data_IF_715287730076
#
_entry.id   IF_715287730076
#
_cell.length_a   1.000
_cell.length_b   1.000
_cell.length_c   1.000
_cell.angle_alpha   90.00
_cell.angle_beta   90.00
_cell.angle_gamma   90.00
#
_symmetry.space_group_name_H-M   'P 1'
#
loop_
_entity.id
_entity.type
_entity.pdbx_description
1 polymer ?
#
# COMPACT_ATOMS: atom_id res chain seq x y z
N UNK A 1 -8.01 -13.18 -15.12
CA UNK A 1 -8.25 -12.62 -13.87
C UNK A 1 -8.98 -14.10 -13.10
N UNK A 2 -9.64 -14.35 -11.77
CA UNK A 2 -10.52 -15.17 -11.33
C UNK A 2 -10.53 -14.31 -10.14
N UNK A 3 -12.15 -14.13 -9.84
CA UNK A 3 -13.00 -14.08 -8.88
C UNK A 3 -14.05 -15.32 -8.61
N UNK A 4 -13.68 -16.37 -7.31
CA UNK A 4 -13.99 -17.46 -7.36
C UNK A 4 -15.06 -17.53 -6.17
N UNK A 5 -16.11 -18.29 -6.02
CA UNK A 5 -16.69 -18.80 -4.30
C UNK A 5 -16.21 -20.19 -4.85
N UNK A 6 -16.42 -20.78 -3.89
CA UNK A 6 -16.60 -22.30 -3.80
C UNK A 6 -17.34 -22.71 -2.78
N UNK A 7 -18.47 -23.39 -3.24
CA UNK A 7 -20.18 -23.80 -2.22
C UNK A 7 -19.39 -25.14 -1.39
N UNK A 8 -18.73 -26.12 -1.84
CA UNK A 8 -17.93 -27.11 -1.69
C UNK A 8 -17.22 -26.93 -0.21
N UNK A 9 -16.13 -26.24 -0.20
CA UNK A 9 -15.28 -26.37 0.84
C UNK A 9 -15.94 -25.95 2.37
N UNK A 10 -14.93 -26.15 3.27
CA UNK A 10 -15.71 -25.86 5.14
C UNK A 10 -15.16 -24.38 4.86
N UNK A 11 -16.07 -24.02 5.57
CA UNK A 11 -16.28 -22.43 5.95
C UNK A 11 -15.00 -22.17 7.65
N UNK A 12 -13.75 -22.40 7.10
CA UNK A 12 -12.88 -22.38 8.48
C UNK A 12 -11.60 -21.42 7.82
N UNK A 13 -12.12 -20.79 6.89
CA UNK A 13 -11.22 -19.38 6.15
C UNK A 13 -10.01 -19.58 5.79
N UNK A 14 -9.23 -21.13 5.71
CA UNK A 14 -8.16 -21.66 4.63
C UNK A 14 -8.24 -21.61 3.49
N UNK A 15 -9.47 -21.08 2.15
CA UNK A 15 -9.82 -21.27 1.03
C UNK A 15 -8.60 -21.22 0.20
N UNK A 16 -8.34 -19.56 0.70
CA UNK A 16 -7.08 -18.91 0.07
C UNK A 16 -5.78 -19.86 0.23
N UNK A 17 -5.55 -20.64 1.32
CA UNK A 17 -4.72 -21.39 1.22
C UNK A 17 -4.74 -22.92 0.09
N UNK A 18 -5.87 -23.03 0.35
CA UNK A 18 -5.98 -24.27 -0.50
C UNK A 18 -6.01 -24.01 -1.99
N UNK A 19 -6.22 -22.92 -2.43
CA UNK A 19 -5.88 -21.94 -4.27
C UNK A 19 -4.72 -21.56 -4.02
N UNK A 20 -3.67 -21.97 -2.97
CA UNK A 20 -2.34 -21.54 -3.19
C UNK A 20 -1.29 -23.16 -3.48
N UNK A 21 -2.11 -24.39 -3.43
CA UNK A 21 -1.68 -25.63 -3.49
C UNK A 21 -2.39 -26.05 -5.00
N UNK A 22 -3.28 -24.86 -5.93
CA UNK A 22 -3.51 -25.30 -7.10
C UNK A 22 -2.53 -23.98 -8.21
N UNK A 23 -1.97 -22.98 -7.74
CA UNK A 23 -1.55 -22.41 -9.04
C UNK A 23 -0.96 -23.08 -9.96
N UNK A 24 -0.31 -24.19 -9.94
CA UNK A 24 0.43 -24.46 -11.28
C UNK A 24 -0.81 -24.90 -12.41
N UNK A 25 -1.74 -25.45 -11.67
CA UNK A 25 -2.90 -25.84 -12.43
C UNK A 25 -3.73 -25.05 -12.96
N UNK A 26 -3.70 -23.81 -11.89
CA UNK A 26 -4.84 -22.36 -12.50
C UNK A 26 -4.08 -21.54 -13.99
N UNK A 27 -2.57 -21.73 -13.22
CA UNK A 27 -1.63 -21.11 -14.31
C UNK A 27 -1.61 -22.01 -15.82
N UNK A 28 -1.64 -22.97 -16.17
CA UNK A 28 -1.92 -24.03 -17.19
C UNK A 28 -2.80 -23.77 -17.58
N UNK A 29 -3.88 -23.81 -17.22
CA UNK A 29 -5.58 -23.08 -17.67
C UNK A 29 -5.45 -21.39 -18.23
N UNK A 30 -4.92 -20.67 -17.72
CA UNK A 30 -4.97 -18.88 -18.10
C UNK A 30 -5.11 -18.17 -16.94
N UNK A 31 -5.61 -18.98 -15.76
CA UNK A 31 -5.33 -18.35 -15.02
C UNK A 31 -4.24 -17.29 -13.86
N UNK A 32 -3.67 -16.25 -14.16
CA UNK A 32 -2.41 -15.86 -14.08
C UNK A 32 -2.31 -14.47 -13.17
N UNK A 33 -4.09 -14.28 -12.54
CA UNK A 33 -4.14 -13.24 -11.19
C UNK A 33 -5.25 -13.76 -10.50
N UNK A 34 -5.26 -13.33 -9.17
CA UNK A 34 -6.39 -14.07 -8.02
C UNK A 34 -6.26 -12.64 -7.33
N UNK A 35 -7.49 -12.13 -6.83
CA UNK A 35 -7.65 -11.10 -5.50
C UNK A 35 -7.35 -11.79 -4.58
N UNK A 36 -6.69 -10.81 -3.89
CA UNK A 36 -5.70 -10.84 -2.59
C UNK A 36 -6.83 -10.83 -1.67
N UNK A 37 -7.62 -11.21 -1.05
CA UNK A 37 -8.76 -11.64 -0.01
C UNK A 37 -8.18 -11.72 1.30
N UNK A 38 -6.93 -12.42 1.32
CA UNK A 38 -5.99 -12.58 2.52
C UNK A 38 -5.61 -11.08 3.42
N UNK A 39 -5.49 -9.99 1.84
CA UNK A 39 -4.75 -8.65 2.27
C UNK A 39 -6.20 -7.78 2.85
N UNK A 40 -7.24 -7.94 2.10
CA UNK A 40 -8.52 -7.63 2.56
C UNK A 40 -8.64 -7.77 3.82
N UNK A 41 -9.04 -9.18 4.26
CA UNK A 41 -8.92 -9.15 5.31
C UNK A 41 -8.31 -8.82 5.89
N UNK A 42 -6.97 -8.56 6.28
CA UNK A 42 -5.79 -8.01 7.39
C UNK A 42 -6.46 -6.63 7.22
N UNK A 43 -6.23 -5.87 6.20
CA UNK A 43 -7.04 -4.29 6.44
C UNK A 43 -8.40 -4.42 7.42
N UNK A 44 -9.60 -5.34 7.36
CA UNK A 44 -10.44 -5.17 8.02
C UNK A 44 -10.29 -5.12 9.46
N UNK A 45 -8.96 -6.39 9.96
CA UNK A 45 -8.08 -6.60 11.12
C UNK A 45 -7.84 -5.51 11.86
N UNK A 46 -7.25 -4.49 10.98
CA UNK A 46 -6.32 -3.50 12.06
C UNK A 46 -7.73 -2.63 11.82
N UNK A 47 -8.46 -2.32 11.10
CA UNK A 47 -9.63 -1.15 10.92
C UNK A 47 -9.95 -1.23 12.42
N UNK A 48 -10.41 -2.57 12.82
CA UNK A 48 -11.28 -2.96 13.97
C UNK A 48 -10.69 -3.12 14.89
N UNK A 49 -9.25 -3.32 14.95
CA UNK A 49 -8.33 -3.30 16.36
C UNK A 49 -8.09 -4.76 16.63
N UNK A 50 -8.34 -6.00 15.47
CA UNK A 50 -8.51 -7.28 16.08
C UNK A 50 -7.25 -7.38 16.02
N UNK A 51 -6.11 -6.55 14.68
CA UNK A 51 -4.74 -6.78 14.99
C UNK A 51 -4.02 -5.04 15.04
N UNK A 52 -3.41 -5.52 15.42
CA UNK A 52 -2.59 -4.06 15.53
C UNK A 52 -0.91 -3.40 15.47
N UNK A 53 0.02 -4.94 15.35
CA UNK A 53 0.92 -4.56 15.05
C UNK A 53 1.47 -5.02 13.62
N UNK A 54 1.57 -3.47 13.03
CA UNK A 54 1.53 -2.97 11.76
C UNK A 54 2.91 -3.84 11.07
N UNK A 55 3.86 -4.85 11.58
CA UNK A 55 4.88 -5.34 10.90
C UNK A 55 4.40 -6.59 10.18
N UNK A 56 2.92 -7.10 10.43
CA UNK A 56 2.66 -8.41 9.96
C UNK A 56 1.28 -8.25 9.36
N UNK A 57 1.06 -6.71 8.71
CA UNK A 57 0.09 -6.25 7.83
C UNK A 57 0.09 -7.45 6.39
N UNK A 58 1.14 -7.66 5.76
CA UNK A 58 1.56 -8.22 4.75
C UNK A 58 2.09 -10.17 5.23
N UNK A 59 1.67 -10.15 6.31
CA UNK A 59 2.17 -11.85 6.42
C UNK A 59 0.68 -12.67 6.08
N UNK A 60 1.41 -13.67 5.68
CA UNK A 60 -0.01 -14.96 5.12
C UNK A 60 -0.70 -14.00 4.00
N UNK A 61 -0.85 -13.94 2.65
CA UNK A 61 -1.18 -12.44 2.03
C UNK A 61 -0.94 -13.00 0.85
N UNK A 62 -1.56 -12.75 -0.50
CA UNK A 62 -1.02 -13.52 -1.73
C UNK A 62 0.00 -12.59 -1.93
N UNK A 63 -0.02 -11.38 -1.84
CA UNK A 63 1.27 -10.36 -1.81
C UNK A 63 2.26 -10.61 -1.82
N UNK A 64 2.73 -11.49 -0.53
CA UNK A 64 3.68 -11.89 0.03
C UNK A 64 4.07 -13.18 -0.06
N UNK A 65 3.28 -14.15 -1.07
CA UNK A 65 3.59 -15.02 -1.74
C UNK A 65 3.49 -15.48 -3.24
N UNK A 66 3.18 -14.76 -3.81
CA UNK A 66 3.44 -14.13 -5.19
C UNK A 66 2.96 -13.15 -5.53
N UNK A 67 3.49 -12.24 -5.59
CA UNK A 67 3.04 -10.31 -6.09
C UNK A 67 2.81 -10.52 -7.11
N UNK A 68 3.72 -10.62 -8.20
CA UNK A 68 3.07 -10.95 -9.42
C UNK A 68 1.55 -11.17 -10.11
N UNK A 69 0.86 -11.87 -8.87
CA UNK A 69 -0.16 -12.53 -9.52
C UNK A 69 -1.34 -12.13 -8.24
N UNK A 70 -0.74 -11.09 -7.09
CA UNK A 70 -1.82 -10.47 -6.71
C UNK A 70 -2.07 -9.39 -6.96
N UNK A 71 -3.79 -9.12 -7.64
CA UNK A 71 -4.64 -8.23 -7.66
C UNK A 71 -5.37 -7.47 -6.24
N UNK A 72 -4.35 -6.57 -6.22
CA UNK A 72 -4.79 -5.98 -4.41
C UNK A 72 -6.19 -5.13 -4.21
N UNK A 73 -6.88 -5.19 -3.29
CA UNK A 73 -8.50 -3.91 -3.54
C UNK A 73 -8.16 -3.87 -1.70
N UNK A 74 -8.73 -2.70 -1.44
CA UNK A 74 -9.40 -1.94 -0.17
C UNK A 74 -10.64 -2.75 0.21
N UNK A 75 -11.63 -2.54 -0.73
CA UNK A 75 -13.12 -2.87 -0.57
C UNK A 75 -13.11 -2.97 -2.12
N UNK A 76 -14.55 -3.39 -2.60
CA UNK A 76 -14.96 -4.34 -3.65
C UNK A 76 -16.72 -4.02 -3.35
N UNK A 77 -17.55 -4.05 -4.07
CA UNK A 77 -18.76 -4.29 -3.84
C UNK A 77 -19.14 -5.21 -2.98
N UNK A 78 -19.27 -6.41 -2.51
CA UNK A 78 -19.49 -7.88 -2.12
C UNK A 78 -19.16 -7.04 -0.10
N UNK A 79 -18.07 -5.90 -0.33
CA UNK A 79 -17.82 -6.46 1.23
C UNK A 79 -18.44 -4.63 1.49
N UNK A 80 -19.76 -4.20 0.89
CA UNK A 80 -20.40 -2.77 1.04
C UNK A 80 -21.36 -3.27 2.11
N UNK A 81 -21.49 -2.00 2.78
CA UNK A 81 -22.79 -2.10 3.76
C UNK A 81 -23.69 -2.80 3.27
N UNK A 82 -24.69 -3.58 4.48
CA UNK A 82 -25.99 -4.40 3.56
C UNK A 82 -25.30 -5.55 2.14
N UNK A 83 -24.32 -5.97 2.11
CA UNK A 83 -24.04 -6.77 1.09
C UNK A 83 -23.32 -7.96 1.89
N UNK A 84 -23.22 -8.89 0.75
CA UNK A 84 -22.73 -10.56 1.16
C UNK A 84 -21.58 -10.76 2.10
N UNK A 85 -20.54 -9.94 2.05
CA UNK A 85 -19.08 -10.09 2.69
C UNK A 85 -19.24 -8.62 3.22
N UNK A 86 -20.58 -8.06 3.79
CA UNK A 86 -20.66 -6.50 4.64
C UNK A 86 -19.50 -6.86 6.30
N UNK A 87 -19.12 -8.12 6.65
CA UNK A 87 -18.45 -8.24 7.82
C UNK A 87 -17.05 -8.14 7.30
N UNK A 88 -16.74 -7.84 6.46
CA UNK A 88 -15.18 -7.20 5.59
C UNK A 88 -14.93 -6.12 5.75
N UNK A 89 -15.86 -5.40 5.74
CA UNK A 89 -15.54 -3.82 5.71
C UNK A 89 -14.61 -3.16 6.56
N UNK A 90 -13.75 -2.21 5.85
CA UNK A 90 -12.65 -1.84 6.36
C UNK A 90 -13.30 -0.32 7.04
N UNK A 91 -12.70 0.14 8.39
CA UNK A 91 -13.19 0.63 8.81
C UNK A 91 -12.86 2.32 8.10
N UNK A 92 -13.30 3.47 7.83
CA UNK A 92 -12.83 4.89 6.93
C UNK A 92 -11.28 5.32 7.85
N UNK A 93 -10.88 5.35 8.95
CA UNK A 93 -9.49 5.82 9.17
C UNK A 93 -8.45 4.85 9.02
N UNK A 94 -8.85 3.60 8.82
CA UNK A 94 -7.67 2.51 7.85
C UNK A 94 -7.64 2.63 6.51
N UNK A 95 -8.53 2.99 5.76
CA UNK A 95 -8.77 2.69 4.32
C UNK A 95 -7.87 3.92 3.54
N UNK A 96 -6.98 4.92 3.67
CA UNK A 96 -6.20 5.96 3.16
C UNK A 96 -4.66 4.97 3.83
N UNK A 97 -4.76 4.61 4.60
CA UNK A 97 -3.43 3.37 5.08
C UNK A 97 -3.53 2.41 3.93
N UNK A 98 -4.22 1.71 3.61
CA UNK A 98 -4.39 0.20 3.43
C UNK A 98 -4.23 0.59 1.69
N UNK A 99 -4.66 1.62 1.21
CA UNK A 99 -4.43 2.34 -0.06
C UNK A 99 -2.94 2.59 -0.57
N UNK A 100 -2.51 3.24 0.30
CA UNK A 100 -1.00 3.71 0.54
C UNK A 100 -0.38 2.21 0.22
N UNK A 101 -0.67 1.50 0.89
CA UNK A 101 0.18 -0.27 1.08
C UNK A 101 -0.24 -0.29 -0.33
N UNK A 102 -1.03 -0.48 -1.11
CA UNK A 102 -1.40 -1.16 -2.58
C UNK A 102 -0.74 -0.53 -3.50
N UNK A 103 -0.97 1.15 -3.51
CA UNK A 103 -0.57 1.52 -4.61
C UNK A 103 0.59 2.24 -4.53
N UNK A 104 1.56 2.47 -3.43
CA UNK A 104 2.70 2.97 -3.52
C UNK A 104 3.81 2.12 -3.22
N UNK A 105 3.61 0.60 -2.88
CA UNK A 105 4.42 -0.23 -3.42
C UNK A 105 5.17 -0.71 -4.56
N UNK A 106 5.77 -1.87 -5.09
CA UNK A 106 5.83 -1.86 -6.55
C UNK A 106 5.20 -3.39 -6.47
N UNK A 107 4.95 -3.95 -5.48
CA UNK A 107 4.37 -5.49 -5.38
C UNK A 107 2.78 -5.30 -5.63
N UNK A 108 3.01 -6.10 -6.77
CA UNK A 108 0.88 -6.22 -6.95
C UNK A 108 0.01 -5.30 -7.74
N UNK A 109 -0.99 -5.79 -7.98
CA UNK A 109 -1.61 -5.07 -8.84
C UNK A 109 -3.07 -4.57 -8.59
N UNK A 110 -2.96 -3.22 -8.01
CA UNK A 110 -3.72 -2.35 -7.03
C UNK A 110 -4.76 -2.06 -8.10
N UNK A 111 -6.36 -2.14 -7.34
CA UNK A 111 -7.25 -1.46 -8.17
C UNK A 111 -8.00 -0.76 -6.63
N UNK A 112 -8.17 0.39 -7.42
CA UNK A 112 -8.80 1.74 -6.29
C UNK A 112 -10.78 1.29 -5.74
N UNK A 113 -11.27 0.60 -6.11
CA UNK A 113 -12.78 -0.15 -6.18
C UNK A 113 -13.75 1.12 -6.59
N UNK A 114 -14.49 1.01 -5.91
CA UNK A 114 -16.05 2.09 -6.36
C UNK A 114 -15.85 3.46 -5.41
N UNK A 115 -15.62 4.31 -6.14
CA UNK A 115 -15.81 5.79 -5.29
C UNK A 115 -14.43 6.71 -5.08
N UNK A 116 -13.60 7.04 -5.74
CA UNK A 116 -12.10 7.88 -5.77
C UNK A 116 -13.00 9.21 -5.12
N UNK A 117 -12.71 9.07 -3.76
CA UNK A 117 -12.00 10.09 -3.07
C UNK A 117 -10.70 10.43 -3.41
N UNK A 118 -10.91 12.62 -3.45
CA UNK A 118 -9.46 13.02 -3.88
C UNK A 118 -8.42 12.33 -3.13
N UNK A 119 -8.35 12.13 -1.84
CA UNK A 119 -7.00 11.14 -1.14
C UNK A 119 -6.50 10.22 -2.18
N UNK A 120 -7.76 9.25 -2.61
CA UNK A 120 -6.89 8.13 -3.26
C UNK A 120 -6.58 8.25 -4.76
N UNK A 121 -7.67 9.55 -5.19
CA UNK A 121 -6.74 9.97 -6.80
C UNK A 121 -5.49 10.67 -6.38
N UNK A 122 -5.16 11.14 -5.55
CA UNK A 122 -3.99 11.63 -5.13
C UNK A 122 -2.81 10.75 -5.01
N UNK A 123 -2.69 9.49 -4.22
CA UNK A 123 -2.22 8.08 -4.30
C UNK A 123 -2.13 7.80 -5.28
N UNK A 124 -3.13 7.74 -6.29
CA UNK A 124 -2.54 7.12 -7.82
C UNK A 124 -1.65 7.89 -8.47
N UNK A 125 -1.90 9.37 -8.76
CA UNK A 125 -0.74 10.18 -9.38
C UNK A 125 0.26 9.98 -8.39
N UNK A 126 0.62 9.55 -7.22
CA UNK A 126 1.74 9.79 -6.33
C UNK A 126 2.29 8.15 -6.83
N UNK A 127 1.48 7.57 -7.22
CA UNK A 127 2.17 5.96 -7.91
C UNK A 127 2.34 5.82 -9.44
N UNK A 128 1.27 6.74 -9.79
CA UNK A 128 2.04 7.46 -11.65
C UNK A 128 3.48 8.39 -11.36
N UNK A 129 3.58 8.85 -10.72
CA UNK A 129 4.72 9.69 -10.72
C UNK A 129 6.60 8.78 -9.95
N UNK A 130 5.80 8.62 -9.09
CA UNK A 130 7.04 8.52 -7.59
C UNK A 130 7.11 7.11 -7.17
N UNK A 131 6.11 6.16 -7.53
CA UNK A 131 6.45 4.99 -6.93
C UNK A 131 7.26 3.69 -7.96
N UNK A 132 8.72 4.49 -8.29
CA UNK A 132 9.25 3.73 -9.44
C UNK A 132 10.25 3.02 -8.38
N UNK A 133 11.48 2.39 -9.02
CA UNK A 133 12.90 1.86 -8.61
C UNK A 133 12.22 0.82 -7.25
N UNK A 134 13.63 0.23 -6.83
CA UNK A 134 14.31 -0.25 -6.31
C UNK A 134 13.46 0.12 -4.76
N UNK A 135 12.83 -0.87 -4.06
CA UNK A 135 12.07 -0.59 -3.00
C UNK A 135 12.87 -1.30 -1.83
N UNK A 136 12.73 -0.53 -0.48
CA UNK A 136 13.12 -1.10 0.80
C UNK A 136 12.30 -0.85 2.13
N UNK A 137 12.06 -2.13 2.83
CA UNK A 137 11.29 -1.84 3.85
C UNK A 137 11.54 -1.99 5.12
N UNK A 138 10.76 -1.15 6.05
CA UNK A 138 11.40 -0.85 7.23
C UNK A 138 10.14 -1.09 8.39
N UNK A 139 10.23 -2.47 8.56
CA UNK A 139 9.26 -2.85 9.35
C UNK A 139 9.42 -3.12 10.47
N UNK A 140 9.99 -2.19 11.38
CA UNK A 140 11.00 -2.84 12.84
C UNK A 140 9.98 -1.97 13.46
N UNK A 141 9.09 -2.00 13.95
CA UNK A 141 8.35 -0.95 14.96
C UNK A 141 7.05 -1.53 14.51
N UNK A 142 6.09 -1.92 15.59
CA UNK A 142 4.94 -2.44 15.93
C UNK A 142 3.65 -1.71 15.50
N UNK A 143 4.06 -0.31 15.97
CA UNK A 143 2.85 0.70 15.76
C UNK A 143 3.31 1.97 14.26
N UNK A 144 4.77 1.71 13.90
CA UNK A 144 4.95 2.40 12.87
C UNK A 144 6.15 1.66 11.83
N UNK A 145 5.39 1.60 10.13
CA UNK A 145 6.01 1.17 9.42
C UNK A 145 6.33 2.00 8.09
N UNK A 146 7.59 1.74 7.34
CA UNK A 146 7.68 3.00 6.31
C UNK A 146 8.19 1.60 5.11
N UNK A 147 8.28 2.32 3.96
CA UNK A 147 9.32 1.85 2.59
C UNK A 147 9.39 3.10 2.01
N UNK A 148 10.58 2.76 1.52
CA UNK A 148 11.28 3.55 0.39
C UNK A 148 11.31 3.29 -1.20
N UNK A 149 10.84 4.16 -1.73
CA UNK A 149 11.13 3.84 -3.73
C UNK A 149 12.29 4.66 -4.54
N UNK A 150 13.28 3.93 -4.59
CA UNK A 150 14.03 5.05 -4.89
C UNK A 150 14.45 5.54 -6.56
N UNK A 151 13.25 5.24 -7.07
CA UNK A 151 13.23 5.71 -8.52
C UNK A 151 13.88 5.25 -9.09
N UNK A 152 13.73 4.94 -10.50
CA UNK A 152 14.72 4.61 -12.23
C UNK A 152 15.18 5.01 -12.82
N UNK A 153 16.23 4.52 -13.81
CA UNK A 153 16.37 5.66 -14.97
C UNK A 153 15.24 6.26 -15.51
N UNK A 154 13.83 5.93 -15.77
CA UNK A 154 12.97 6.61 -16.91
C UNK A 154 11.97 7.34 -15.42
N UNK A 155 12.35 7.15 -13.82
CA UNK A 155 11.73 7.52 -13.33
C UNK A 155 12.36 8.10 -12.14
N UNK A 156 13.21 9.22 -12.07
CA UNK A 156 14.12 9.14 -11.02
C UNK A 156 13.56 9.60 -9.57
N UNK A 157 12.29 9.78 -9.67
CA UNK A 157 11.91 10.80 -8.63
C UNK A 157 11.83 10.40 -7.21
N UNK A 158 11.42 8.55 -7.00
CA UNK A 158 11.25 8.15 -6.08
C UNK A 158 10.50 8.09 -5.09
N UNK A 159 10.19 7.71 -4.13
CA UNK A 159 9.15 7.99 -2.88
C UNK A 159 9.49 7.30 -1.42
N UNK A 160 9.11 7.94 -0.08
CA UNK A 160 9.03 7.47 1.15
C UNK A 160 7.59 7.69 1.64
N UNK A 161 7.49 6.63 1.91
CA UNK A 161 6.36 6.29 3.13
C UNK A 161 6.29 5.77 4.57
N UNK A 162 5.24 6.82 5.34
CA UNK A 162 5.55 6.45 6.54
C UNK A 162 4.39 6.14 7.04
N UNK A 163 3.58 4.78 8.29
CA UNK A 163 2.54 4.61 8.24
C UNK A 163 2.46 4.11 9.30
N UNK A 164 1.49 4.67 10.47
CA UNK A 164 1.25 4.67 11.66
C UNK A 164 0.10 4.56 11.94
N UNK A 165 -0.36 3.54 13.02
CA UNK A 165 -1.68 3.29 13.70
C UNK A 165 -1.16 3.92 15.28
N UNK A 166 -0.39 4.35 15.68
CA UNK A 166 0.15 4.81 17.63
C UNK A 166 -1.08 5.63 17.30
N UNK A 167 -2.00 5.60 19.08
CA UNK A 167 -2.97 5.77 19.36
C UNK A 167 -2.77 7.83 20.00
N UNK A 168 -1.27 8.18 19.43
CA UNK A 168 -0.82 9.61 19.79
C UNK A 168 0.10 9.76 19.51
N UNK A 169 0.80 10.99 19.61
CA UNK A 169 2.07 11.27 18.96
C UNK A 169 2.44 11.58 17.74
N UNK A 170 3.91 11.39 17.46
CA UNK A 170 4.76 11.65 16.01
C UNK A 170 4.87 11.05 15.70
N UNK A 171 5.02 9.69 14.75
CA UNK A 171 6.45 8.65 14.17
C UNK A 171 6.94 9.08 13.41
N UNK A 172 7.73 8.53 13.63
CA UNK A 172 9.35 8.62 12.98
C UNK A 172 9.95 7.73 12.91
N UNK A 173 10.77 7.52 11.18
CA UNK A 173 11.17 6.36 10.73
C UNK A 173 12.56 7.14 9.75
N UNK A 174 13.60 6.94 10.29
CA UNK A 174 14.98 6.49 9.20
C UNK A 174 14.32 6.01 8.07
N UNK A 175 15.07 6.65 7.00
CA UNK A 175 15.00 5.39 5.97
C UNK A 175 16.12 6.03 5.13
N UNK A 176 16.49 5.04 4.27
CA UNK A 176 17.57 5.16 2.40
C UNK A 176 16.81 5.50 1.33
N UNK A 177 16.62 6.48 1.07
CA UNK A 177 15.94 6.99 -0.11
C UNK A 177 16.80 6.21 -1.90
N UNK A 178 18.40 6.68 -1.48
CA UNK A 178 19.17 6.14 -2.22
C UNK A 178 20.01 7.04 -2.18
N UNK A 179 21.60 7.28 -2.61
CA UNK A 179 22.38 8.14 -2.54
C UNK A 179 22.31 9.12 -3.26
N UNK A 180 21.58 8.81 -4.77
CA UNK A 180 21.45 9.83 -5.72
C UNK A 180 20.55 10.72 -5.76
N UNK A 181 19.60 11.30 -4.24
CA UNK A 181 18.96 11.97 -3.72
C UNK A 181 19.58 12.90 -2.70
N UNK A 182 20.98 12.65 -2.58
CA UNK A 182 21.47 13.45 -1.63
C UNK A 182 21.69 14.97 -1.82
N UNK A 183 21.09 15.60 -0.73
CA UNK A 183 21.26 16.70 -0.45
C UNK A 183 19.92 16.96 -1.34
N UNK A 184 18.87 16.79 -1.87
CA UNK A 184 17.38 17.19 -1.67
C UNK A 184 16.37 17.24 -0.76
N UNK A 185 15.44 18.25 -0.80
CA UNK A 185 14.92 17.97 0.33
C UNK A 185 12.90 18.00 -0.13
N UNK A 186 13.03 16.66 0.86
CA UNK A 186 11.85 16.35 0.54
C UNK A 186 10.25 16.35 0.92
N UNK A 187 9.47 16.71 0.84
CA UNK A 187 8.16 17.24 1.43
C UNK A 187 6.73 16.14 1.11
N UNK A 188 6.04 16.50 2.04
CA UNK A 188 4.98 15.75 1.64
C UNK A 188 3.81 16.11 0.52
N UNK A 189 3.58 14.80 -0.26
CA UNK A 189 2.39 15.19 -1.64
C UNK A 189 1.37 15.62 -1.48
N UNK A 190 0.71 15.29 0.26
CA UNK A 190 -0.57 15.95 0.30
C UNK A 190 -0.61 16.73 1.42
N UNK A 191 -0.13 17.24 2.07
CA UNK A 191 0.21 18.51 3.08
C UNK A 191 0.76 17.31 3.76
N UNK A 192 1.16 18.09 5.37
CA UNK A 192 2.57 17.54 6.02
C UNK A 192 3.79 17.86 6.25
N UNK A 193 4.05 17.47 6.84
CA UNK A 193 5.51 17.78 7.75
C UNK A 193 6.35 17.06 6.50
N UNK A 194 7.70 17.74 5.90
CA UNK A 194 8.49 17.08 4.76
C UNK A 194 9.46 16.49 5.80
N UNK A 195 10.42 15.45 4.98
CA UNK A 195 11.64 14.94 5.55
C UNK A 195 12.94 16.37 5.05
N UNK A 196 13.47 15.95 6.21
CA UNK A 196 14.67 17.44 6.17
C UNK A 196 15.30 17.12 4.89
N UNK A 197 16.41 17.50 4.97
CA UNK A 197 17.32 17.17 3.96
C UNK A 197 17.94 15.77 3.36
N UNK A 198 18.07 15.43 2.26
CA UNK A 198 18.65 13.94 2.79
C UNK A 198 19.99 14.01 2.69
N UNK A 199 20.48 13.47 3.34
CA UNK A 199 22.28 13.05 3.90
C UNK A 199 22.97 12.07 2.83
N UNK A 200 23.88 12.41 2.50
CA UNK A 200 25.06 12.22 1.76
C UNK A 200 25.14 10.07 1.20
N UNK A 201 24.37 9.73 2.43
CA UNK A 201 24.30 8.31 2.51
C UNK A 201 22.74 8.29 1.64
N UNK A 202 22.44 9.37 1.28
CA UNK A 202 20.70 8.60 0.89
C UNK A 202 19.52 8.53 2.36
N UNK A 203 20.13 8.48 3.13
CA UNK A 203 19.20 8.62 4.61
C UNK A 203 18.27 9.88 4.97
N UNK A 204 17.31 9.70 5.67
CA UNK A 204 16.52 11.11 6.23
C UNK A 204 15.46 10.20 7.06
N UNK A 205 15.35 11.27 8.01
CA UNK A 205 14.06 10.94 8.96
C UNK A 205 12.72 11.43 8.32
N UNK A 206 11.68 10.46 8.11
CA UNK A 206 10.27 10.68 7.74
C UNK A 206 9.58 10.68 8.96
N UNK A 207 8.53 11.41 8.88
CA UNK A 207 7.30 11.77 9.90
C UNK A 207 6.26 10.73 9.23
N UNK A 208 5.52 9.84 9.53
CA UNK A 208 4.27 9.74 9.66
C UNK A 208 2.68 10.57 9.43
N UNK A 209 2.56 10.33 8.08
CA UNK A 209 1.30 11.06 7.61
C UNK A 209 1.74 11.44 5.91
N UNK A 210 0.92 11.12 4.86
CA UNK A 210 1.20 11.32 3.52
C UNK A 210 2.16 10.74 2.97
N UNK A 211 2.51 10.56 1.71
CA UNK A 211 3.82 9.94 0.92
C UNK A 211 4.54 11.39 0.92
N UNK A 212 5.69 11.04 0.85
CA UNK A 212 6.65 12.06 1.01
C UNK A 212 7.37 11.82 -0.81
N UNK A 213 7.92 13.04 -1.15
CA UNK A 213 9.17 13.07 -2.44
C UNK A 213 9.36 14.33 -2.83
N UNK A 214 10.41 14.46 -3.20
CA UNK A 214 11.22 15.83 -3.56
C UNK A 214 10.14 17.17 -4.25
N UNK A 215 10.41 18.02 -3.03
CA UNK A 215 10.09 19.30 -2.74
C UNK A 215 9.61 20.42 -4.16
N UNK A 216 10.92 19.66 -5.06
CA UNK A 216 10.69 20.98 -6.31
C UNK A 216 9.58 19.96 -6.99
N UNK A 217 8.99 18.95 -6.88
CA UNK A 217 8.19 18.25 -8.13
C UNK A 217 6.73 18.37 -7.54
N UNK A 218 6.81 18.54 -5.90
CA UNK A 218 5.20 18.97 -5.11
C UNK A 218 4.90 19.86 -5.96
N UNK A 219 5.04 21.12 -6.23
CA UNK A 219 4.85 22.33 -6.78
C UNK A 219 4.62 22.35 -8.16
N UNK A 220 4.78 20.84 -9.09
CA UNK A 220 4.14 20.62 -10.28
C UNK A 220 2.65 19.81 -9.51
N UNK A 221 2.66 18.83 -8.36
CA UNK A 221 1.83 18.56 -8.45
C UNK A 221 -0.07 19.54 -7.66
N UNK A 222 0.64 20.41 -7.52
CA UNK A 222 -0.45 21.47 -6.67
C UNK A 222 -1.11 22.38 -8.01
N UNK A 223 -0.83 22.16 -9.24
CA UNK A 223 -1.12 22.53 -10.57
C UNK A 223 -2.41 21.71 -11.43
N UNK A 224 -2.28 20.02 -10.85
CA UNK A 224 -2.82 19.51 -11.08
C UNK A 224 -4.26 19.27 -10.30
N UNK A 225 -4.91 20.49 -10.59
CA UNK A 225 -6.67 20.69 -10.14
C UNK A 225 -6.96 19.50 -10.76
N UNK A 226 -7.37 17.83 -10.11
CA UNK A 226 -8.14 17.08 -11.14
C UNK A 226 -9.57 17.42 -10.50
N UNK A 227 -9.66 18.24 -11.84
CA UNK A 227 -11.22 18.69 -11.74
C UNK A 227 -11.97 17.13 -11.86
N UNK A 228 -13.20 17.12 -10.82
CA UNK A 228 -14.05 16.06 -10.65
C UNK A 228 -15.34 16.20 -10.60
#
# INVERSE_FOLDING_TARGET
>A
MLQGFEWYVKKDEQHWRRLNGQLEKLSAIGVISIFNTPLQTKFHQFAVGEQTDLRTVLDNTWLSIQPDQAVTYVMNHDTQEGQVLSMLIVEGWFIPLAYALILLREAGYPTTGLGLAKQIADLAMARKYFAYGTQTDYFNDADAIGWARQGSSDHPEGLAVVMSNAQGGISTLTMNVGVHHAGETWSGLFGGEGAGTIAEDGSADFVAGAAKADAGQRAEFDSWDVDI
#
